data_IF_442857963107
#
_entry.id   IF_442857963107
#
_cell.length_a   1.000
_cell.length_b   1.000
_cell.length_c   1.000
_cell.angle_alpha   90.00
_cell.angle_beta   90.00
_cell.angle_gamma   90.00
#
_symmetry.space_group_name_H-M   'P 1'
#
loop_
_entity.id
_entity.type
_entity.pdbx_description
1 polymer ?
#
# COMPACT_ATOMS: atom_id res chain seq x y z
N UNK A 1 -10.54 23.64 -7.58
CA UNK A 1 -9.59 23.25 -6.10
C UNK A 1 -9.28 21.35 -6.05
N UNK A 2 -10.42 20.27 -6.91
CA UNK A 2 -10.81 19.18 -6.60
C UNK A 2 -9.39 18.46 -7.35
N UNK A 3 -9.53 19.48 -8.95
CA UNK A 3 -8.72 18.99 -10.06
C UNK A 3 -6.99 18.69 -10.03
N UNK A 4 -6.65 20.33 -9.42
CA UNK A 4 -4.85 20.34 -9.31
C UNK A 4 -4.69 19.24 -8.19
N UNK A 5 -5.24 19.12 -6.77
CA UNK A 5 -4.99 18.38 -5.92
C UNK A 5 -5.45 16.62 -6.27
N UNK A 6 -6.38 16.11 -7.15
CA UNK A 6 -5.85 15.01 -8.26
C UNK A 6 -4.79 14.50 -8.81
N UNK A 7 -4.63 15.74 -9.75
CA UNK A 7 -3.23 15.65 -10.72
C UNK A 7 -2.09 15.95 -9.65
N UNK A 8 -1.69 16.51 -9.11
CA UNK A 8 -0.99 16.22 -7.95
C UNK A 8 -0.88 14.94 -7.66
N UNK A 9 -1.25 14.67 -6.66
CA UNK A 9 -2.04 13.08 -6.78
C UNK A 9 -0.90 12.47 -7.49
N UNK A 10 -1.30 12.43 -8.54
CA UNK A 10 -1.16 11.05 -9.74
C UNK A 10 0.02 11.55 -9.98
N UNK A 11 0.59 12.52 -10.40
CA UNK A 11 2.14 12.93 -10.52
C UNK A 11 3.16 12.07 -9.30
N UNK A 12 2.60 12.30 -8.27
CA UNK A 12 3.49 12.36 -6.84
C UNK A 12 3.56 10.57 -6.82
N UNK A 13 2.19 9.95 -7.33
CA UNK A 13 2.10 8.88 -7.29
C UNK A 13 2.87 8.07 -8.76
N UNK A 14 3.24 8.41 -9.70
CA UNK A 14 3.69 8.19 -11.22
C UNK A 14 5.22 8.45 -10.60
N UNK A 15 5.76 9.72 -10.11
CA UNK A 15 7.51 9.29 -9.57
C UNK A 15 7.49 8.58 -8.20
N UNK A 16 6.58 7.99 -7.54
CA UNK A 16 7.26 6.88 -6.53
C UNK A 16 7.43 5.35 -7.38
N UNK A 17 6.56 5.57 -8.43
CA UNK A 17 6.12 4.48 -9.42
C UNK A 17 7.69 4.59 -10.62
N UNK A 18 8.14 5.20 -10.94
CA UNK A 18 9.34 5.21 -11.62
C UNK A 18 10.71 5.41 -10.48
N UNK A 19 10.90 5.50 -8.90
CA UNK A 19 11.48 5.30 -8.07
C UNK A 19 11.43 3.13 -8.33
N UNK A 20 10.33 2.93 -7.73
CA UNK A 20 10.06 1.14 -7.87
C UNK A 20 10.64 0.56 -9.75
N UNK A 21 10.53 1.30 -10.53
CA UNK A 21 10.75 0.67 -11.83
C UNK A 21 12.20 0.82 -11.58
N UNK A 22 13.26 1.68 -11.42
CA UNK A 22 14.20 2.11 -11.64
C UNK A 22 14.74 1.00 -10.69
N UNK A 23 14.60 0.71 -8.81
CA UNK A 23 15.03 0.06 -7.89
C UNK A 23 15.17 -1.83 -8.94
N UNK A 24 13.67 -1.86 -9.03
CA UNK A 24 13.75 -3.03 -10.04
C UNK A 24 14.79 -3.12 -11.46
N UNK A 25 14.67 -2.57 -12.04
CA UNK A 25 15.47 -2.46 -13.19
C UNK A 25 17.51 -2.70 -12.36
N UNK A 26 17.43 -2.03 -11.45
CA UNK A 26 18.94 -2.15 -10.91
C UNK A 26 18.99 -3.56 -10.43
N UNK A 27 18.21 -3.98 -9.80
CA UNK A 27 18.39 -5.26 -8.74
C UNK A 27 17.72 -6.17 -8.98
N UNK A 28 17.71 -6.60 -10.57
CA UNK A 28 16.70 -7.77 -11.17
C UNK A 28 15.39 -8.13 -10.09
N UNK A 29 14.64 -7.07 -9.30
CA UNK A 29 13.26 -7.00 -8.52
C UNK A 29 12.32 -7.03 -9.67
N UNK A 30 11.40 -8.23 -8.78
CA UNK A 30 9.50 -7.93 -9.47
C UNK A 30 9.37 -7.04 -9.25
N UNK A 31 8.69 -6.04 -10.30
CA UNK A 31 7.76 -4.27 -9.74
C UNK A 31 6.88 -4.60 -9.34
N UNK A 32 6.23 -5.53 -9.70
CA UNK A 32 4.82 -5.92 -9.02
C UNK A 32 4.75 -6.30 -7.55
N UNK A 33 6.39 -6.76 -7.15
CA UNK A 33 5.82 -7.21 -5.83
C UNK A 33 6.71 -6.33 -5.07
N UNK A 34 7.25 -5.06 -5.56
CA UNK A 34 8.15 -3.61 -4.59
C UNK A 34 6.37 -3.62 -3.78
N UNK A 35 7.09 -3.16 -2.96
CA UNK A 35 6.21 -2.27 -1.78
C UNK A 35 5.84 -0.84 -1.93
N UNK A 36 4.92 0.11 -2.71
CA UNK A 36 4.89 1.24 -2.55
C UNK A 36 4.70 2.06 -1.65
N UNK A 37 4.58 1.33 -0.37
CA UNK A 37 4.23 2.24 0.82
C UNK A 37 5.30 2.04 1.69
N UNK A 38 6.50 0.99 1.47
CA UNK A 38 7.79 1.37 1.69
C UNK A 38 8.69 1.93 0.70
N UNK A 39 8.58 2.18 -0.31
CA UNK A 39 9.29 3.08 -1.15
C UNK A 39 8.84 4.42 -0.71
N UNK A 40 7.70 5.20 -0.82
CA UNK A 40 7.06 5.97 -0.36
C UNK A 40 8.05 6.79 1.60
N UNK A 41 8.19 5.57 1.98
CA UNK A 41 8.66 5.74 3.42
C UNK A 41 10.02 6.43 2.93
N UNK A 42 10.87 5.71 2.41
CA UNK A 42 12.39 5.49 1.77
C UNK A 42 12.79 6.62 1.34
N UNK A 43 11.61 6.53 0.48
CA UNK A 43 12.01 8.45 -0.30
C UNK A 43 11.84 10.01 1.19
N UNK A 44 11.03 9.35 2.08
CA UNK A 44 11.25 10.40 3.01
C UNK A 44 12.05 10.55 3.72
N UNK A 45 12.81 9.45 4.12
CA UNK A 45 13.86 9.35 4.84
C UNK A 45 15.28 9.96 4.51
N UNK A 46 15.21 9.84 2.80
CA UNK A 46 16.42 9.79 1.86
C UNK A 46 16.10 11.17 1.42
N UNK A 47 15.10 11.92 1.47
CA UNK A 47 15.18 13.19 1.02
C UNK A 47 15.76 14.23 2.49
N UNK A 48 16.09 14.08 2.97
CA UNK A 48 16.50 14.62 4.20
C UNK A 48 17.73 14.60 4.09
N UNK A 49 18.41 13.64 4.30
CA UNK A 49 20.28 13.23 3.62
C UNK A 49 20.40 13.64 2.31
N UNK A 50 19.54 13.69 1.26
CA UNK A 50 19.90 14.20 0.15
C UNK A 50 19.73 15.70 0.32
N UNK A 51 19.25 16.03 1.44
CA UNK A 51 19.03 18.04 1.03
C UNK A 51 20.29 18.56 1.56
N UNK A 52 20.87 17.58 2.51
CA UNK A 52 22.04 17.93 3.19
C UNK A 52 23.67 17.58 2.74
N UNK A 53 23.29 16.79 1.55
CA UNK A 53 24.39 15.99 0.61
C UNK A 53 25.21 17.36 0.10
N UNK A 54 26.19 17.80 0.19
CA UNK A 54 27.32 18.64 -0.39
C UNK A 54 27.84 18.70 -1.79
N UNK A 55 28.27 16.89 -1.80
CA UNK A 55 28.61 16.75 -3.11
C UNK A 55 27.90 15.43 -3.78
N UNK A 56 28.13 15.69 -5.40
CA UNK A 56 27.20 15.15 -6.28
C UNK A 56 27.66 13.48 -6.27
N UNK A 57 28.89 13.05 -5.70
CA UNK A 57 29.12 11.96 -5.35
C UNK A 57 28.40 11.23 -3.97
N UNK A 58 28.18 12.09 -3.11
CA UNK A 58 27.31 11.37 -1.58
C UNK A 58 25.96 11.53 -2.05
N UNK A 59 25.81 12.61 -3.18
CA UNK A 59 23.78 12.22 -3.47
C UNK A 59 23.72 10.73 -4.59
N UNK A 60 24.91 10.76 -5.15
CA UNK A 60 24.97 9.29 -6.09
C UNK A 60 24.77 8.18 -5.30
N UNK A 61 25.73 8.28 -4.32
CA UNK A 61 25.31 7.27 -3.66
C UNK A 61 24.31 6.66 -2.65
N UNK A 62 23.96 8.01 -2.20
CA UNK A 62 22.26 7.71 -0.99
C UNK A 62 21.49 7.24 -2.20
N UNK A 63 21.76 8.10 -3.72
CA UNK A 63 20.39 7.15 -4.34
C UNK A 63 20.16 5.90 -4.49
N UNK A 64 21.45 5.44 -5.04
CA UNK A 64 21.78 3.85 -5.02
C UNK A 64 21.31 2.59 -3.79
N UNK A 65 21.74 3.38 -3.13
CA UNK A 65 21.14 2.61 -1.32
C UNK A 65 20.05 2.94 -1.57
N UNK A 66 19.23 3.87 -2.02
CA UNK A 66 17.77 3.83 -1.81
C UNK A 66 17.11 3.27 -2.56
N UNK A 67 17.94 3.01 -3.93
CA UNK A 67 17.13 1.93 -4.64
C UNK A 67 17.06 0.30 -4.48
N UNK A 68 17.98 -0.43 -3.74
CA UNK A 68 19.14 -1.25 -3.58
C UNK A 68 17.50 -1.10 -1.98
N UNK A 69 17.09 -0.46 -0.82
CA UNK A 69 16.70 -0.33 -0.11
C UNK A 69 14.84 -0.95 -0.29
N UNK A 70 14.93 0.03 -1.48
CA UNK A 70 13.59 -0.33 -2.64
C UNK A 70 13.52 -1.38 -2.67
N UNK A 71 14.48 -2.14 -3.67
CA UNK A 71 14.28 -3.51 -3.99
C UNK A 71 14.33 -4.85 -2.73
N UNK A 72 15.04 -4.54 -1.61
CA UNK A 72 14.75 -5.48 -0.77
C UNK A 72 13.32 -5.36 0.44
N UNK A 73 12.28 -5.18 0.03
CA UNK A 73 11.09 -4.64 0.04
C UNK A 73 9.94 -5.25 -0.46
N UNK A 74 9.86 -6.53 -0.60
CA UNK A 74 8.75 -6.64 -1.58
C UNK A 74 7.79 -7.52 -0.62
N UNK A 75 6.35 -6.60 -1.29
CA UNK A 75 5.57 -7.22 -0.62
C UNK A 75 5.38 -8.91 -0.52
N UNK A 76 4.74 -9.49 0.97
CA UNK A 76 4.53 -10.79 1.12
C UNK A 76 3.55 -11.28 -0.02
N UNK A 77 4.07 -12.79 -0.71
CA UNK A 77 2.73 -13.58 -1.40
C UNK A 77 1.59 -13.96 -0.34
N UNK A 78 0.52 -13.27 -0.34
CA UNK A 78 -0.41 -13.94 0.27
C UNK A 78 -1.71 -14.75 -0.50
N UNK A 79 -1.49 -15.89 -1.00
CA UNK A 79 -2.44 -16.17 -1.88
C UNK A 79 -3.64 -16.87 -0.75
N UNK A 80 -4.99 -16.56 -1.72
CA UNK A 80 -6.03 -16.99 -0.72
C UNK A 80 -6.35 -16.13 0.29
N UNK A 81 -5.52 -14.86 0.29
CA UNK A 81 -6.00 -14.03 1.72
C UNK A 81 -7.89 -13.07 1.43
N UNK A 82 -8.56 -13.62 2.37
CA UNK A 82 -9.57 -12.94 2.39
C UNK A 82 -9.56 -12.12 3.59
N UNK A 83 -9.95 -10.89 3.23
CA UNK A 83 -10.42 -10.17 4.33
C UNK A 83 -11.56 -9.26 4.62
N UNK A 84 -12.78 -10.05 5.17
CA UNK A 84 -14.20 -9.63 4.95
C UNK A 84 -13.74 -8.56 5.88
N UNK A 85 -14.65 -7.52 5.78
CA UNK A 85 -15.08 -6.30 6.30
C UNK A 85 -16.34 -6.18 6.84
N UNK A 86 -16.25 -5.71 8.34
CA UNK A 86 -17.71 -5.60 9.04
C UNK A 86 -18.50 -4.39 8.04
N UNK A 87 -19.54 -4.42 8.08
CA UNK A 87 -20.19 -3.57 6.88
C UNK A 87 -21.06 -2.67 8.26
N UNK A 88 -21.45 -1.57 8.24
CA UNK A 88 -21.79 -0.74 8.99
C UNK A 88 -23.46 -0.12 7.99
N UNK A 89 -24.33 -0.27 9.34
CA UNK A 89 -25.50 0.31 8.88
C UNK A 89 -25.84 2.01 8.91
N UNK A 90 -25.00 2.42 9.76
CA UNK A 90 -24.47 3.91 10.03
C UNK A 90 -22.81 4.67 9.77
N UNK A 91 -23.24 5.97 9.70
CA UNK A 91 -21.94 6.64 9.63
C UNK A 91 -21.28 6.67 11.21
N UNK A 92 -20.79 5.59 11.42
CA UNK A 92 -20.25 5.51 13.12
C UNK A 92 -18.80 4.94 12.46
N UNK A 93 -17.82 5.01 13.22
CA UNK A 93 -16.21 4.88 13.47
C UNK A 93 -16.44 3.14 12.97
N UNK A 94 -15.43 2.99 12.02
CA UNK A 94 -15.18 1.30 12.15
C UNK A 94 -14.96 0.60 13.50
N UNK A 95 -16.05 -0.29 13.90
CA UNK A 95 -15.73 -1.27 14.78
C UNK A 95 -14.39 -1.84 14.95
N UNK A 96 -14.01 -1.78 16.19
CA UNK A 96 -12.47 -2.34 16.61
C UNK A 96 -12.64 -3.67 16.24
N UNK A 97 -11.32 -4.21 15.62
CA UNK A 97 -11.79 -5.68 15.39
C UNK A 97 -11.01 -6.20 16.91
N UNK A 98 -12.22 -6.94 17.42
CA UNK A 98 -12.13 -7.94 19.00
C UNK A 98 -11.69 -9.14 18.44
N UNK A 99 -11.61 -9.37 17.30
CA UNK A 99 -10.68 -10.94 16.58
C UNK A 99 -10.27 -10.59 15.70
N UNK A 100 -8.75 -11.60 15.46
CA UNK A 100 -8.21 -11.88 14.37
C UNK A 100 -9.25 -11.86 13.09
N UNK A 101 -8.55 -11.79 12.10
CA UNK A 101 -9.61 -11.14 10.85
C UNK A 101 -9.93 -12.18 10.21
N UNK A 102 -9.22 -13.63 10.48
CA UNK A 102 -9.81 -15.17 9.52
C UNK A 102 -10.61 -15.36 10.58
N UNK A 103 -11.26 -14.95 11.70
CA UNK A 103 -12.61 -15.31 12.71
C UNK A 103 -13.54 -14.45 11.74
N UNK A 104 -13.78 -13.40 11.40
CA UNK A 104 -15.09 -13.18 10.44
C UNK A 104 -15.12 -13.30 9.29
N UNK A 105 -16.47 -13.86 9.37
CA UNK A 105 -17.23 -13.98 7.48
C UNK A 105 -17.24 -12.65 7.52
N UNK A 106 -17.10 -12.75 5.64
CA UNK A 106 -17.09 -11.66 5.14
C UNK A 106 -18.90 -11.14 5.27
N UNK A 107 -19.03 -10.34 5.19
CA UNK A 107 -20.72 -9.86 5.56
C UNK A 107 -20.94 -9.05 4.16
N UNK A 108 -22.51 -9.82 3.58
CA UNK A 108 -22.44 -9.50 1.96
C UNK A 108 -22.80 -7.64 2.16
N UNK A 109 -22.18 -7.19 1.17
CA UNK A 109 -22.69 -6.20 1.04
C UNK A 109 -23.65 -5.64 0.59
N UNK A 110 -24.11 -4.31 1.07
CA UNK A 110 -25.57 -3.58 0.89
C UNK A 110 -26.31 -4.09 -0.99
N UNK A 111 -24.84 -4.04 -1.38
CA UNK A 111 -25.70 -4.18 -3.24
C UNK A 111 -25.60 -5.61 -3.11
N UNK A 112 -25.29 -6.64 -2.56
CA UNK A 112 -25.58 -7.79 -2.34
C UNK A 112 -26.97 -8.48 -2.43
N UNK A 113 -27.94 -8.06 -1.95
CA UNK A 113 -29.37 -7.91 -2.11
C UNK A 113 -29.86 -8.81 -3.17
N UNK A 114 -29.30 -8.53 -4.70
CA UNK A 114 -29.85 -8.92 -5.81
C UNK A 114 -29.33 -10.29 -5.94
N UNK A 115 -28.50 -11.03 -4.99
CA UNK A 115 -27.90 -12.60 -5.65
C UNK A 115 -28.14 -13.57 -4.44
N UNK A 116 -29.26 -13.66 -3.94
CA UNK A 116 -30.07 -14.37 -3.43
C UNK A 116 -29.68 -15.34 -1.91
N UNK A 117 -28.19 -14.53 -1.75
CA UNK A 117 -27.33 -15.63 -0.53
C UNK A 117 -28.45 -15.34 0.65
N UNK A 118 -27.75 -16.55 1.61
CA UNK A 118 -28.71 -16.64 2.73
C UNK A 118 -28.54 -15.41 3.76
N UNK A 119 -29.37 -14.39 4.38
CA UNK A 119 -29.02 -13.93 5.36
C UNK A 119 -28.35 -13.76 6.51
N UNK A 120 -27.89 -15.20 7.03
CA UNK A 120 -27.54 -15.45 8.15
C UNK A 120 -26.31 -14.84 8.88
N UNK A 121 -25.89 -13.78 9.80
CA UNK A 121 -25.11 -13.42 10.30
C UNK A 121 -24.89 -15.15 11.25
N UNK A 122 -24.07 -15.73 11.13
CA UNK A 122 -23.45 -16.85 11.66
C UNK A 122 -22.62 -16.07 12.67
N UNK A 123 -22.79 -15.77 14.36
CA UNK A 123 -21.36 -15.23 15.24
C UNK A 123 -20.92 -16.58 15.35
N UNK A 124 -19.68 -17.59 14.71
CA UNK A 124 -19.17 -17.90 15.41
C UNK A 124 -19.08 -18.25 17.49
N UNK A 125 -19.52 -18.86 17.65
CA UNK A 125 -19.46 -19.04 19.16
C UNK A 125 -17.88 -19.21 19.47
#
# INVERSE_FOLDING_TARGET
>A
MVRKELLAGLIAHNLVRCVMAEAARHHDAVLERLSFKGTLDALRQFSAFEAQARSQRLKRKLWLDLLRIVANDPVPLRPGRSEPRAVKHRPKPFPLLNRPRRHFVELPHRNNRWHGGPRKYQRLN
#
